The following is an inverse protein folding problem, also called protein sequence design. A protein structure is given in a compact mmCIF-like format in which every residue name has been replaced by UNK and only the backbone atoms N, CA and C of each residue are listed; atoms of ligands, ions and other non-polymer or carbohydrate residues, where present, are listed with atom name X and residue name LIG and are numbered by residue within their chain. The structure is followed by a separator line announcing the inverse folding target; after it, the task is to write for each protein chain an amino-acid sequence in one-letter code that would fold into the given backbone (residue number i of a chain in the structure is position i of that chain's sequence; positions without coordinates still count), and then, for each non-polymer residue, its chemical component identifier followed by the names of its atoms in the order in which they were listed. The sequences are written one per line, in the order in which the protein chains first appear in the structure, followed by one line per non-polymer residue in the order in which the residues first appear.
data_IF_735885209951
#
_entry.id   IF_735885209951
#
_cell.length_a   1.000
_cell.length_b   1.000
_cell.length_c   1.000
_cell.angle_alpha   90.00
_cell.angle_beta   90.00
_cell.angle_gamma   90.00
#
_symmetry.space_group_name_H-M   'P 1'
#
loop_
_entity.id
_entity.type
_entity.pdbx_description
1 polymer ?
#
# COMPACT_ATOMS: atom_id res chain seq x y z
N UNK A 1 -7.62 -7.76 -0.47
CA UNK A 1 -6.24 -6.82 -0.97
C UNK A 1 -5.51 -5.72 0.35
N UNK A 2 -6.46 -4.72 -0.03
CA UNK A 2 -5.99 -3.71 1.01
C UNK A 2 -6.18 -4.05 2.82
N UNK A 3 -6.62 -5.31 3.04
CA UNK A 3 -6.31 -5.87 4.33
C UNK A 3 -5.11 -6.17 4.88
N UNK A 4 -5.07 -6.90 4.07
CA UNK A 4 -3.46 -7.81 3.76
C UNK A 4 -2.30 -7.10 3.21
N UNK A 5 -2.44 -5.83 2.89
CA UNK A 5 -1.02 -4.81 2.69
C UNK A 5 -0.81 -4.35 3.70
N UNK A 6 -1.66 -3.75 4.54
CA UNK A 6 -1.90 -3.37 6.07
C UNK A 6 -1.12 -4.13 7.00
N UNK A 7 -1.87 -5.49 7.12
CA UNK A 7 -1.38 -6.15 8.00
C UNK A 7 0.62 -6.65 7.77
N UNK A 8 0.85 -7.10 6.21
CA UNK A 8 1.80 -6.96 5.52
C UNK A 8 2.96 -5.75 6.13
N UNK A 9 2.41 -4.66 6.23
CA UNK A 9 3.30 -3.22 6.41
C UNK A 9 3.20 -3.52 7.89
N UNK A 10 2.65 -4.10 8.91
CA UNK A 10 2.27 -3.57 9.96
C UNK A 10 3.66 -4.62 10.72
N UNK A 11 3.37 -6.41 10.02
CA UNK A 11 4.25 -7.29 10.39
C UNK A 11 5.97 -6.68 10.36
N UNK A 12 6.11 -6.10 8.87
CA UNK A 12 7.54 -5.72 8.89
C UNK A 12 8.17 -4.54 9.46
N UNK A 13 7.01 -3.94 9.62
CA UNK A 13 7.32 -2.28 11.10
C UNK A 13 7.92 -2.85 12.45
N UNK A 14 7.07 -3.83 12.83
CA UNK A 14 7.97 -4.86 13.75
C UNK A 14 9.38 -5.51 13.21
N UNK A 15 9.55 -6.23 12.63
CA UNK A 15 10.43 -6.79 12.19
C UNK A 15 11.96 -6.41 11.51
N UNK A 16 11.38 -4.62 10.96
CA UNK A 16 12.62 -3.67 11.21
C UNK A 16 13.17 -2.48 11.68
N UNK A 17 14.68 -2.37 11.53
CA UNK A 17 14.60 -1.51 12.43
C UNK A 17 14.10 0.17 13.00
N UNK A 18 13.84 0.69 13.96
CA UNK A 18 13.14 1.51 14.23
C UNK A 18 13.97 2.63 12.94
N UNK A 19 13.31 3.72 12.56
CA UNK A 19 13.40 4.11 11.14
C UNK A 19 12.96 3.84 10.00
N UNK A 20 13.28 2.71 9.76
CA UNK A 20 13.18 1.89 8.42
C UNK A 20 11.81 2.52 7.67
N UNK A 21 12.01 3.27 6.29
CA UNK A 21 11.28 3.47 5.29
C UNK A 21 10.47 2.14 5.02
N UNK A 22 9.29 2.12 4.83
CA UNK A 22 8.46 0.87 3.90
C UNK A 22 7.79 1.60 2.61
N UNK A 23 7.95 0.94 1.48
CA UNK A 23 7.17 1.55 0.67
C UNK A 23 6.73 -0.01 -0.41
N UNK A 24 5.58 0.35 -0.06
CA UNK A 24 4.71 -0.56 -0.75
C UNK A 24 4.03 -0.66 -2.62
N UNK A 25 4.80 -1.30 -2.79
CA UNK A 25 4.82 -1.68 -4.04
C UNK A 25 3.56 -2.88 -4.74
N UNK A 26 2.47 -1.83 -5.51
CA UNK A 26 1.18 -3.16 -6.11
C UNK A 26 1.47 -3.73 -7.44
N UNK A 27 2.06 -4.68 -7.96
CA UNK A 27 1.55 -5.34 -9.13
C UNK A 27 0.56 -5.32 -9.85
N UNK A 28 0.41 -4.28 -10.85
CA UNK A 28 -1.08 -4.61 -11.51
C UNK A 28 -0.80 -4.94 -13.00
N UNK A 29 0.71 -5.36 -13.45
CA UNK A 29 0.84 -5.00 -14.95
C UNK A 29 -0.23 -6.44 -15.63
N UNK A 30 -0.78 -5.73 -16.59
CA UNK A 30 -1.76 -6.63 -17.43
C UNK A 30 -3.20 -6.58 -16.55
N UNK A 31 -3.33 -6.14 -15.76
CA UNK A 31 -4.59 -6.24 -15.28
C UNK A 31 -5.57 -4.88 -15.79
N UNK A 32 -4.85 -4.06 -16.44
CA UNK A 32 -6.27 -2.94 -17.26
C UNK A 32 -7.23 -2.16 -16.09
N UNK A 33 -5.89 -1.66 -15.23
CA UNK A 33 -6.08 -0.82 -13.66
C UNK A 33 -6.74 0.29 -13.99
N UNK A 34 -7.58 1.20 -14.69
CA UNK A 34 -8.13 2.66 -14.98
C UNK A 34 -7.57 3.72 -13.71
N UNK A 35 -7.20 4.76 -13.96
CA UNK A 35 -6.74 5.81 -13.14
C UNK A 35 -7.75 5.50 -11.85
N UNK A 36 -9.36 5.54 -12.29
CA UNK A 36 -10.03 6.11 -10.73
C UNK A 36 -10.20 4.22 -10.10
N UNK A 37 -9.54 3.43 -10.60
CA UNK A 37 -9.67 2.15 -10.00
C UNK A 37 -8.50 2.23 -9.09
N UNK A 38 -7.07 2.84 -9.46
CA UNK A 38 -5.93 3.12 -8.82
C UNK A 38 -5.84 3.81 -7.54
N UNK A 39 -6.93 5.27 -8.06
CA UNK A 39 -7.43 5.84 -6.82
C UNK A 39 -7.95 5.07 -5.58
N UNK A 40 -9.12 4.50 -5.82
CA UNK A 40 -9.68 3.63 -5.06
C UNK A 40 -9.12 2.60 -4.23
N UNK A 41 -8.24 2.19 -4.96
CA UNK A 41 -7.25 1.05 -3.90
C UNK A 41 -6.41 1.52 -3.50
N UNK A 42 -5.63 2.83 -3.34
CA UNK A 42 -5.02 3.88 -2.62
C UNK A 42 -5.72 4.00 -1.37
N UNK A 43 -6.59 4.56 -1.58
CA UNK A 43 -7.65 5.41 -0.69
C UNK A 43 -8.44 4.07 0.32
N UNK A 44 -8.46 3.15 -0.54
CA UNK A 44 -8.51 1.96 0.86
C UNK A 44 -7.91 1.53 1.45
N UNK A 45 -6.45 1.41 1.06
CA UNK A 45 -5.34 1.17 2.09
C UNK A 45 -5.22 2.22 2.69
N UNK A 46 -4.95 3.54 2.80
CA UNK A 46 -5.23 4.31 3.94
C UNK A 46 -5.71 4.32 5.18
N UNK A 47 -7.09 4.14 4.63
CA UNK A 47 -8.28 3.61 5.41
C UNK A 47 -8.09 3.07 6.22
N UNK A 48 -7.99 2.04 5.70
CA UNK A 48 -7.64 0.61 6.42
C UNK A 48 -6.17 0.36 7.45
N UNK A 49 -5.40 1.62 6.66
CA UNK A 49 -4.34 1.59 7.89
C UNK A 49 -4.56 2.53 8.77
N UNK A 50 -5.64 3.53 8.83
CA UNK A 50 -5.94 4.53 9.58
C UNK A 50 -5.08 5.74 9.66
N UNK A 51 -4.45 6.36 8.58
CA UNK A 51 -3.60 7.04 8.20
C UNK A 51 -2.25 6.80 8.30
N UNK A 52 -1.57 5.72 8.57
CA UNK A 52 -0.41 4.93 9.10
C UNK A 52 0.22 4.60 7.30
N UNK A 53 -0.02 4.13 6.47
CA UNK A 53 -0.16 4.57 5.07
C UNK A 53 -0.11 5.55 4.39
N UNK A 54 1.01 6.50 4.21
CA UNK A 54 0.57 7.57 2.73
C UNK A 54 0.80 7.45 1.87
N UNK A 55 -0.38 8.05 0.73
CA UNK A 55 -0.11 7.84 -0.89
C UNK A 55 1.14 7.60 -1.18
N UNK A 56 1.99 8.51 -1.07
CA UNK A 56 3.53 8.50 -0.90
C UNK A 56 4.36 7.51 -0.47
N UNK A 57 4.07 6.48 0.08
CA UNK A 57 4.28 5.01 0.24
C UNK A 57 3.44 4.10 -0.62
N UNK A 58 3.43 4.33 -1.70
CA UNK A 58 2.60 2.82 -2.46
C UNK A 58 3.04 3.86 -4.16
N UNK A 59 3.08 2.40 -4.49
CA UNK A 59 3.63 2.90 -6.04
C UNK A 59 2.63 1.66 -6.76
N UNK A 60 1.83 2.17 -7.29
CA UNK A 60 0.96 0.80 -8.56
C UNK A 60 1.88 0.48 -9.64
N UNK A 61 2.45 -0.53 -9.60
CA UNK A 61 3.30 -0.42 -11.29
C UNK A 61 2.05 -1.49 -11.99
N UNK A 62 2.17 -1.05 -13.12
CA UNK A 62 1.21 -1.16 -14.13
C UNK A 62 1.91 -1.35 -15.64
#
# INVERSE_FOLDING_TARGET
MAKAIVEQYEKRKNELPIGTRQNIIIDARGQGISYSQEQKIIQKIIEKSNGTIKKSDITIWK
#
